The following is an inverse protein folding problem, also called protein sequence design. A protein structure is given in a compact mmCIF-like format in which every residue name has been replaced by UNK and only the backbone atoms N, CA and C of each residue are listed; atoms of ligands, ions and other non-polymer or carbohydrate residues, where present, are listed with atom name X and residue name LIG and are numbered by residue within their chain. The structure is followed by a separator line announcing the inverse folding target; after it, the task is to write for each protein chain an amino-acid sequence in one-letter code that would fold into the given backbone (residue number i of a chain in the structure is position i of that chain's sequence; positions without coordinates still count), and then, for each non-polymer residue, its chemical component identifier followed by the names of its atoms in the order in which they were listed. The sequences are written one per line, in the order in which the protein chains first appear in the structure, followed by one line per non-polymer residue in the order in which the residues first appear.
data_IF_972074603123
#
_entry.id   IF_972074603123
#
_cell.length_a   1.000
_cell.length_b   1.000
_cell.length_c   1.000
_cell.angle_alpha   90.00
_cell.angle_beta   90.00
_cell.angle_gamma   90.00
#
_symmetry.space_group_name_H-M   'P 1'
#
loop_
_entity.id
_entity.type
_entity.pdbx_description
1 polymer ?
#
# COMPACT_ATOMS: atom_id res chain seq x y z
N UNK A 1 -8.56 5.15 -22.77
CA UNK A 1 -8.15 3.91 -23.69
C UNK A 1 -7.75 2.58 -22.49
N UNK A 2 -7.10 3.27 -21.44
CA UNK A 2 -6.69 2.00 -20.49
C UNK A 2 -8.57 1.52 -19.42
N UNK A 3 -8.80 2.50 -19.03
CA UNK A 3 -9.71 2.25 -18.17
C UNK A 3 -10.76 1.46 -19.09
N UNK A 4 -11.27 1.32 -20.30
CA UNK A 4 -11.67 0.35 -21.48
C UNK A 4 -11.44 -0.78 -21.05
N UNK A 5 -10.17 -1.44 -21.24
CA UNK A 5 -9.83 -2.62 -21.33
C UNK A 5 -9.71 -2.64 -19.75
N UNK A 6 -9.45 -2.67 -19.30
CA UNK A 6 -9.78 -2.65 -17.33
C UNK A 6 -10.86 -2.96 -17.09
N UNK A 7 -11.90 -2.10 -17.54
CA UNK A 7 -13.76 -2.47 -16.82
C UNK A 7 -13.86 -4.02 -17.95
N UNK A 8 -13.24 -4.47 -19.32
CA UNK A 8 -13.40 -5.22 -20.24
C UNK A 8 -12.74 -6.65 -19.07
N UNK A 9 -11.88 -6.47 -18.79
CA UNK A 9 -10.78 -7.04 -17.93
C UNK A 9 -11.98 -7.46 -16.17
N UNK A 10 -12.37 -6.94 -15.67
CA UNK A 10 -13.32 -6.90 -15.16
C UNK A 10 -14.66 -7.73 -15.02
N UNK A 11 -14.88 -7.54 -16.59
CA UNK A 11 -16.06 -8.45 -17.09
C UNK A 11 -16.20 -9.58 -16.49
N UNK A 12 -14.71 -9.75 -17.08
CA UNK A 12 -14.20 -11.67 -17.39
C UNK A 12 -13.78 -11.87 -16.22
N UNK A 13 -13.69 -11.39 -14.15
CA UNK A 13 -13.93 -11.96 -13.60
C UNK A 13 -12.73 -12.60 -12.93
N UNK A 14 -13.09 -14.14 -13.05
CA UNK A 14 -12.09 -14.74 -12.61
C UNK A 14 -11.27 -15.99 -13.90
N UNK A 15 -12.15 -15.20 -15.18
CA UNK A 15 -11.25 -16.06 -16.35
C UNK A 15 -10.19 -14.91 -16.67
N UNK A 16 -10.04 -13.89 -16.32
CA UNK A 16 -9.08 -12.51 -16.69
C UNK A 16 -7.56 -13.25 -15.87
N UNK A 17 -7.19 -13.73 -16.90
CA UNK A 17 -5.18 -13.81 -16.22
C UNK A 17 -4.74 -13.44 -17.03
N UNK A 18 -4.43 -12.34 -17.97
CA UNK A 18 -3.33 -11.44 -18.00
C UNK A 18 -4.12 -9.93 -18.61
N UNK A 19 -3.43 -9.29 -18.03
CA UNK A 19 -3.81 -7.76 -18.64
C UNK A 19 -2.63 -6.81 -18.77
N UNK A 20 -2.80 -6.40 -20.15
CA UNK A 20 -1.56 -5.71 -21.07
C UNK A 20 -2.22 -4.13 -20.76
N UNK A 21 -1.26 -3.45 -20.16
CA UNK A 21 -1.69 -1.78 -20.34
C UNK A 21 -0.72 -1.03 -20.55
N UNK A 22 0.35 -1.99 -21.43
CA UNK A 22 1.54 -0.88 -22.05
C UNK A 22 1.46 0.11 -22.63
N UNK A 23 2.17 1.55 -22.01
CA UNK A 23 2.19 2.57 -23.27
C UNK A 23 0.63 3.16 -23.07
N UNK A 24 -0.04 3.40 -22.10
CA UNK A 24 -1.11 3.64 -21.58
C UNK A 24 -1.38 4.81 -21.48
N UNK A 25 0.18 5.78 -21.01
CA UNK A 25 0.05 6.98 -20.29
C UNK A 25 -1.28 6.94 -19.28
N UNK A 26 -0.89 5.68 -18.47
CA UNK A 26 -1.86 5.66 -17.26
C UNK A 26 -0.94 6.53 -15.93
N UNK A 27 -1.45 7.51 -15.20
CA UNK A 27 -0.75 8.19 -14.23
C UNK A 27 -1.22 7.36 -13.03
N UNK A 28 -2.31 6.49 -13.05
CA UNK A 28 -2.41 5.96 -11.89
C UNK A 28 -2.66 4.86 -11.89
N UNK A 29 -2.07 3.81 -10.58
CA UNK A 29 -2.16 2.19 -10.71
C UNK A 29 -3.89 2.09 -10.62
N UNK A 30 -4.09 0.95 -11.41
CA UNK A 30 -5.40 0.52 -11.05
C UNK A 30 -5.78 0.21 -9.41
N UNK A 31 -6.94 0.40 -8.86
CA UNK A 31 -6.88 -0.16 -7.31
C UNK A 31 -8.01 -0.87 -7.56
N UNK A 32 -8.63 -1.60 -9.09
CA UNK A 32 -10.00 -2.73 -8.74
C UNK A 32 -9.04 -4.16 -9.42
N UNK A 33 -7.62 -3.95 -8.89
CA UNK A 33 -7.49 -5.53 -9.48
C UNK A 33 -7.73 -6.38 -8.56
N UNK A 34 -7.82 -5.89 -7.15
CA UNK A 34 -8.58 -7.24 -5.98
C UNK A 34 -9.61 -8.17 -6.71
N UNK A 35 -10.33 -7.42 -7.53
CA UNK A 35 -11.46 -8.28 -7.86
C UNK A 35 -11.35 -9.14 -9.29
N UNK A 36 -9.96 -9.40 -9.47
CA UNK A 36 -9.76 -10.43 -10.41
C UNK A 36 -8.10 -11.78 -9.85
N UNK A 37 -9.02 -11.93 -9.09
CA UNK A 37 -8.51 -13.25 -8.90
C UNK A 37 -7.87 -14.20 -9.20
N UNK A 38 -8.60 -14.44 -10.42
CA UNK A 38 -7.37 -14.93 -11.59
C UNK A 38 -6.18 -14.68 -11.82
N UNK A 39 -5.85 -13.10 -11.94
CA UNK A 39 -4.75 -12.98 -12.51
C UNK A 39 -3.65 -13.23 -12.35
N UNK A 40 -2.64 -13.49 -13.34
CA UNK A 40 -1.18 -13.81 -13.40
C UNK A 40 -0.24 -13.37 -14.08
N UNK A 41 -0.28 -12.42 -14.68
CA UNK A 41 -0.07 -11.33 -15.18
C UNK A 41 -0.47 -9.65 -15.55
N UNK A 42 0.43 -9.32 -15.28
CA UNK A 42 0.04 -7.88 -15.61
C UNK A 42 1.23 -7.28 -15.53
N UNK A 43 1.08 -6.13 -17.26
CA UNK A 43 2.21 -5.42 -17.42
C UNK A 43 1.64 -3.96 -17.86
N UNK A 44 2.36 -3.39 -17.02
CA UNK A 44 2.05 -2.24 -16.71
C UNK A 44 3.52 -0.72 -17.71
N UNK A 45 4.42 -1.52 -17.84
CA UNK A 45 5.40 -0.69 -18.26
C UNK A 45 5.40 0.17 -18.87
N UNK A 46 6.46 1.56 -19.21
CA UNK A 46 5.91 2.56 -20.02
C UNK A 46 5.13 3.68 -19.78
N UNK A 47 4.56 3.54 -18.53
CA UNK A 47 3.58 4.35 -18.24
C UNK A 47 3.63 5.58 -17.52
N UNK A 48 2.97 6.39 -16.52
CA UNK A 48 3.08 7.42 -15.90
C UNK A 48 3.14 7.60 -14.70
N UNK A 49 3.14 6.10 -14.18
CA UNK A 49 2.35 5.73 -12.64
C UNK A 49 3.42 6.30 -12.01
N UNK A 50 3.30 7.14 -10.43
CA UNK A 50 4.43 7.72 -9.83
C UNK A 50 4.55 6.84 -8.81
N UNK A 51 3.97 5.65 -8.61
CA UNK A 51 3.40 4.83 -7.23
C UNK A 51 2.22 3.95 -7.33
N UNK A 52 2.74 2.60 -6.85
CA UNK A 52 2.22 1.67 -6.93
C UNK A 52 0.93 2.02 -5.96
N UNK A 53 -0.05 1.12 -5.54
CA UNK A 53 -1.23 1.86 -5.27
C UNK A 53 -1.37 1.00 -4.03
N UNK A 54 -1.90 1.07 -2.62
CA UNK A 54 -1.74 0.06 -1.55
C UNK A 54 -2.56 -1.13 -1.86
N UNK A 55 -3.89 -1.23 -3.10
CA UNK A 55 -4.35 -2.28 -2.88
C UNK A 55 -3.59 -3.34 -3.46
N UNK A 56 -2.66 -2.65 -4.41
CA UNK A 56 -1.43 -3.83 -4.91
C UNK A 56 -0.34 -4.26 -4.10
N UNK A 57 0.11 -3.14 -2.87
CA UNK A 57 0.91 -3.86 -2.13
C UNK A 57 0.14 -4.62 -0.94
N UNK A 58 -0.88 -4.15 -0.49
CA UNK A 58 -1.64 -5.59 0.68
C UNK A 58 -1.85 -6.88 -0.62
N UNK A 59 -2.43 -7.36 -1.58
CA UNK A 59 -2.74 -7.93 -2.44
C UNK A 59 -1.78 -8.94 -2.82
N UNK A 60 -0.06 -8.34 -2.85
CA UNK A 60 1.34 -8.46 -3.03
C UNK A 60 2.05 -9.40 -1.69
N UNK A 61 1.34 -7.95 -0.38
CA UNK A 61 2.41 -8.61 1.24
C UNK A 61 1.19 -9.93 1.56
N UNK A 62 -0.20 -10.20 1.03
CA UNK A 62 -1.24 -11.05 1.82
C UNK A 62 -2.36 -11.67 0.51
N UNK A 63 -1.61 -12.29 -0.19
CA UNK A 63 -1.35 -13.56 -1.00
C UNK A 63 -2.95 -13.63 -2.08
N UNK A 64 -3.61 -12.57 -2.00
CA UNK A 64 -4.76 -12.41 -2.55
C UNK A 64 -4.85 -12.52 -4.49
N UNK A 65 -3.93 -11.87 -4.76
CA UNK A 65 -3.59 -12.27 -6.12
C UNK A 65 -1.79 -13.18 -6.45
N UNK A 66 -2.59 -13.94 -6.99
CA UNK A 66 -1.14 -14.75 -6.96
C UNK A 66 -0.55 -14.30 -8.79
N UNK A 67 -0.17 -12.96 -8.68
CA UNK A 67 0.75 -13.05 -9.75
C UNK A 67 2.06 -13.84 -9.72
N UNK A 68 2.25 -14.16 -11.16
CA UNK A 68 3.22 -14.85 -11.37
C UNK A 68 4.16 -13.79 -12.39
N UNK A 69 3.82 -13.25 -12.80
CA UNK A 69 4.18 -11.85 -13.46
C UNK A 69 3.83 -10.49 -13.49
N UNK A 70 5.07 -9.33 -13.18
CA UNK A 70 4.81 -8.27 -13.04
C UNK A 70 5.92 -7.37 -13.84
N UNK A 71 5.33 -6.63 -14.73
CA UNK A 71 6.46 -5.60 -15.23
C UNK A 71 5.75 -4.18 -15.32
N UNK A 72 6.48 -3.35 -15.20
CA UNK A 72 6.60 -2.02 -14.33
C UNK A 72 7.11 -1.15 -14.88
N UNK A 73 8.25 -1.62 -15.87
CA UNK A 73 9.29 -0.49 -16.19
C UNK A 73 9.07 0.33 -16.83
N UNK A 74 10.22 1.84 -16.78
CA UNK A 74 9.83 2.93 -17.86
C UNK A 74 8.63 3.50 -17.12
N UNK A 75 8.12 3.28 -15.70
CA UNK A 75 7.33 4.16 -15.17
C UNK A 75 8.41 5.23 -13.94
N UNK A 76 7.83 6.50 -14.08
CA UNK A 76 8.22 7.33 -12.60
C UNK A 76 8.83 6.89 -11.53
N UNK A 77 7.63 6.08 -10.53
CA UNK A 77 7.53 4.77 -9.68
C UNK A 77 8.79 4.27 -9.12
N UNK A 78 10.10 4.41 -10.22
CA UNK A 78 11.69 4.00 -9.19
C UNK A 78 12.38 4.90 -9.58
N UNK A 79 11.79 6.27 -9.84
CA UNK A 79 12.57 7.21 -9.45
C UNK A 79 13.13 7.45 -8.12
N UNK A 80 14.01 7.20 -7.91
CA UNK A 80 14.89 7.02 -6.36
C UNK A 80 15.55 9.17 -6.44
N UNK A 81 14.33 9.78 -6.30
CA UNK A 81 14.51 11.07 -6.11
C UNK A 81 14.56 11.94 -4.86
N UNK A 82 15.46 11.66 -3.89
CA UNK A 82 15.06 12.48 -2.56
C UNK A 82 15.18 13.51 -2.54
N UNK A 83 13.87 13.94 -1.94
CA UNK A 83 13.87 15.79 -1.51
C UNK A 83 13.82 15.67 -0.30
N UNK A 84 15.04 16.66 0.59
CA UNK A 84 15.21 16.85 1.76
C UNK A 84 13.88 17.41 2.53
N UNK A 85 13.05 17.15 2.51
CA UNK A 85 12.13 18.30 3.51
C UNK A 85 12.88 18.42 5.00
N UNK A 86 12.70 19.79 5.30
CA UNK A 86 12.98 19.96 6.84
C UNK A 86 11.86 20.06 7.62
N UNK A 87 11.38 18.82 8.19
CA UNK A 87 10.56 18.74 9.26
C UNK A 87 10.74 19.65 10.43
N UNK A 88 9.92 20.40 10.64
CA UNK A 88 10.66 21.01 12.39
C UNK A 88 9.29 20.93 13.38
N UNK A 89 8.74 20.25 13.21
CA UNK A 89 7.52 20.28 14.69
C UNK A 89 7.37 18.07 15.04
N UNK A 90 7.51 18.28 16.81
CA UNK A 90 7.63 17.41 16.73
C UNK A 90 5.87 16.53 16.88
N UNK A 91 5.79 15.58 16.94
CA UNK A 91 4.47 15.23 16.47
C UNK A 91 3.49 15.23 17.87
N UNK A 92 2.20 15.66 18.38
CA UNK A 92 1.68 15.70 19.08
C UNK A 92 0.65 15.18 18.46
N UNK A 93 0.36 13.76 18.68
CA UNK A 93 -1.04 12.76 18.56
C UNK A 93 -2.34 13.69 18.71
N UNK A 94 -3.25 13.76 17.77
CA UNK A 94 -4.66 14.02 18.51
C UNK A 94 -4.97 12.83 19.36
N UNK A 95 -6.04 13.33 20.01
CA UNK A 95 -6.83 12.94 21.05
C UNK A 95 -7.86 11.56 20.51
N UNK A 96 -8.01 11.81 19.33
CA UNK A 96 -8.62 10.67 19.02
C UNK A 96 -7.32 9.69 18.52
N UNK A 97 -6.44 10.08 17.77
CA UNK A 97 -5.47 9.19 17.27
C UNK A 97 -4.72 8.15 18.53
N UNK A 98 -4.42 8.99 19.85
CA UNK A 98 -3.97 8.51 21.25
C UNK A 98 -5.05 7.59 21.40
N UNK A 99 -6.75 7.73 21.72
CA UNK A 99 -7.31 6.68 22.00
C UNK A 99 -7.85 5.77 20.98
N UNK A 100 -7.50 6.17 19.42
CA UNK A 100 -7.22 4.53 18.95
C UNK A 100 -6.77 3.58 19.05
N UNK A 101 -5.34 3.95 19.44
CA UNK A 101 -4.14 3.29 19.37
C UNK A 101 -4.69 2.33 20.69
N UNK A 102 -5.06 3.16 21.73
CA UNK A 102 -5.04 2.28 23.37
C UNK A 102 -6.32 1.36 22.77
N UNK A 103 -7.46 1.85 21.92
CA UNK A 103 -8.58 0.91 21.69
C UNK A 103 -8.24 -0.48 20.97
N UNK A 104 -7.20 -0.19 20.06
CA UNK A 104 -6.14 -1.54 18.91
C UNK A 104 -5.68 -2.18 19.87
N UNK A 105 -4.43 -1.84 20.95
CA UNK A 105 -3.99 -2.44 21.69
C UNK A 105 -4.56 -3.57 22.82
N UNK A 106 -5.62 -3.00 23.29
CA UNK A 106 -6.66 -3.49 24.15
C UNK A 106 -7.65 -4.90 23.49
N UNK A 107 -8.14 -4.53 22.15
CA UNK A 107 -8.47 -5.38 21.19
C UNK A 107 -7.74 -6.34 20.73
N UNK A 108 -6.24 -6.15 20.55
CA UNK A 108 -5.11 -7.40 20.54
C UNK A 108 -5.04 -8.30 21.32
N UNK A 109 -5.07 -7.51 22.54
CA UNK A 109 -4.95 -8.37 24.05
C UNK A 109 -6.34 -9.04 24.13
N UNK A 110 -7.60 -8.90 23.43
CA UNK A 110 -8.68 -9.60 23.50
C UNK A 110 -9.57 -9.10 24.71
N UNK A 111 -9.50 -8.13 24.60
CA UNK A 111 -10.08 -7.34 26.11
C UNK A 111 -11.63 -7.57 26.40
N UNK A 112 -12.81 -8.69 26.90
CA UNK A 112 -13.99 -8.82 26.85
C UNK A 112 -14.71 -7.79 26.78
N UNK A 113 -14.52 -6.16 27.61
CA UNK A 113 -15.16 -5.61 27.60
C UNK A 113 -15.26 -4.61 26.21
N UNK A 114 -14.29 -4.52 25.86
CA UNK A 114 -14.31 -3.47 24.28
C UNK A 114 -14.32 -4.01 23.46
N UNK A 115 -13.75 -5.55 23.36
CA UNK A 115 -15.13 -6.84 22.15
C UNK A 115 -16.15 -6.28 22.29
N UNK A 116 -16.96 -6.66 23.08
CA UNK A 116 -18.40 -6.54 23.24
C UNK A 116 -18.83 -4.68 22.92
N UNK A 117 -18.09 -3.58 23.48
CA UNK A 117 -18.82 -2.06 23.56
C UNK A 117 -18.45 -1.90 21.62
N UNK A 118 -17.48 -2.88 21.02
CA UNK A 118 -17.49 -2.35 19.84
C UNK A 118 -18.17 -2.47 18.98
N UNK A 119 -18.91 -3.49 19.26
CA UNK A 119 -20.26 -4.33 18.80
C UNK A 119 -21.38 -3.04 18.73
N UNK A 120 -21.51 -2.45 19.63
CA UNK A 120 -22.49 -1.13 19.70
C UNK A 120 -21.53 -0.01 19.37
N UNK A 121 -21.06 0.25 18.83
CA UNK A 121 -20.25 1.48 18.13
C UNK A 121 -19.55 1.62 16.84
N UNK A 122 -20.44 1.10 15.71
CA UNK A 122 -20.15 0.64 14.62
C UNK A 122 -19.33 1.95 13.12
N UNK A 123 -19.47 3.40 14.15
CA UNK A 123 -18.58 4.07 13.26
C UNK A 123 -17.18 4.06 14.26
N UNK A 124 -16.92 3.62 15.47
CA UNK A 124 -15.46 3.40 16.14
C UNK A 124 -14.86 2.26 15.22
N UNK A 125 -15.77 0.99 15.16
CA UNK A 125 -15.26 -0.21 14.42
C UNK A 125 -14.60 -0.03 12.66
N UNK A 126 -15.67 1.14 12.12
CA UNK A 126 -15.55 1.37 10.83
C UNK A 126 -13.60 1.57 10.47
N UNK A 127 -14.01 3.26 11.73
CA UNK A 127 -12.32 3.92 11.51
C UNK A 127 -11.61 2.74 12.08
N UNK A 128 -11.07 2.36 12.31
CA UNK A 128 -11.10 0.82 13.43
C UNK A 128 -9.83 -0.06 12.27
N UNK A 129 -11.29 -0.59 11.54
CA UNK A 129 -11.18 -1.42 10.43
C UNK A 129 -9.69 -0.94 9.37
N UNK A 130 -10.22 0.40 9.28
CA UNK A 130 -9.17 1.16 8.50
C UNK A 130 -7.90 1.19 9.25
N UNK A 131 -7.43 0.87 10.23
CA UNK A 131 -6.14 1.02 10.66
C UNK A 131 -5.13 1.16 9.86
N UNK A 132 -3.98 1.52 9.87
CA UNK A 132 -2.49 1.36 9.08
C UNK A 132 -1.72 0.53 9.98
N UNK A 133 -0.66 0.07 9.66
CA UNK A 133 0.29 -0.75 10.49
C UNK A 133 1.74 0.13 10.39
N UNK A 134 2.70 0.75 11.28
CA UNK A 134 3.78 1.21 10.99
C UNK A 134 4.94 0.47 10.25
N UNK A 135 5.15 0.85 9.16
CA UNK A 135 6.37 0.39 8.38
C UNK A 135 7.57 0.50 9.45
N UNK A 136 7.79 0.76 10.39
CA UNK A 136 8.86 0.87 11.31
C UNK A 136 8.94 0.26 13.05
N UNK A 137 8.09 0.24 13.64
CA UNK A 137 7.57 0.23 14.60
C UNK A 137 6.49 -0.98 14.61
N UNK A 138 5.57 -1.17 13.44
CA UNK A 138 4.44 -2.03 13.54
C UNK A 138 3.30 -2.30 14.03
N UNK A 139 3.17 -0.95 14.85
CA UNK A 139 1.96 -0.56 15.78
C UNK A 139 0.93 0.02 14.68
N UNK A 140 -0.08 -0.37 15.54
CA UNK A 140 -1.22 0.32 14.24
C UNK A 140 -1.76 1.95 14.77
N UNK A 141 -2.23 2.29 13.65
CA UNK A 141 -2.46 3.65 13.80
C UNK A 141 -3.70 3.96 12.62
N UNK A 142 -4.50 4.82 13.17
CA UNK A 142 -5.54 5.66 11.86
C UNK A 142 -5.33 6.61 11.20
N UNK A 143 -4.22 8.11 11.66
CA UNK A 143 -3.29 9.21 11.07
C UNK A 143 -2.35 8.77 10.43
N UNK A 144 -2.19 8.51 9.60
CA UNK A 144 -0.39 9.03 8.75
C UNK A 144 0.01 10.11 9.35
N UNK A 145 1.12 9.76 10.09
CA UNK A 145 2.25 11.31 9.62
C UNK A 145 3.23 11.40 8.41
N UNK A 146 3.43 10.46 7.85
CA UNK A 146 4.20 10.23 6.69
C UNK A 146 3.54 9.20 5.67
N UNK A 147 2.86 8.83 4.45
CA UNK A 147 3.05 8.74 3.27
C UNK A 147 4.24 8.27 2.53
N UNK A 148 4.91 7.02 2.12
CA UNK A 148 5.87 6.46 2.15
C UNK A 148 6.41 4.90 1.22
N UNK A 149 7.55 5.33 0.61
CA UNK A 149 7.64 4.13 -0.49
C UNK A 149 9.00 3.03 0.44
N UNK A 150 8.89 1.69 0.26
CA UNK A 150 9.33 0.82 0.95
C UNK A 150 9.77 0.23 -0.87
N UNK A 151 11.36 0.24 -0.86
CA UNK A 151 11.65 -0.72 -2.00
C UNK A 151 11.76 -1.94 -0.99
N UNK A 152 11.53 -3.43 -1.49
CA UNK A 152 11.41 -4.54 -1.16
C UNK A 152 11.97 -5.67 -2.46
N UNK A 153 12.96 -6.55 -2.07
CA UNK A 153 12.65 -7.39 -3.22
C UNK A 153 12.01 -7.95 -3.17
N UNK A 154 11.20 -8.78 -4.72
CA UNK A 154 10.22 -9.08 -5.02
C UNK A 154 10.01 -10.31 -4.03
N UNK A 155 8.69 -11.26 -4.09
CA UNK A 155 8.57 -12.33 -3.57
C UNK A 155 9.25 -13.43 -4.18
N UNK A 156 9.63 -14.97 -3.68
CA UNK A 156 10.57 -15.23 -3.83
C UNK A 156 9.53 -16.73 -5.12
N UNK A 157 8.23 -16.21 -4.94
CA UNK A 157 7.41 -17.00 -5.86
C UNK A 157 7.27 -16.48 -7.34
N UNK A 158 7.70 -15.14 -7.27
CA UNK A 158 7.46 -14.71 -8.93
C UNK A 158 8.49 -14.65 -10.15
N UNK A 159 8.06 -15.04 -11.33
CA UNK A 159 8.50 -15.04 -12.60
C UNK A 159 8.34 -13.41 -12.91
N UNK A 160 9.64 -13.15 -11.96
CA UNK A 160 9.77 -11.28 -12.34
C UNK A 160 10.54 -11.14 -13.63
N UNK A 161 10.66 -10.29 -14.22
CA UNK A 161 11.51 -9.59 -15.27
C UNK A 161 12.35 -10.00 -14.78
N UNK A 162 13.85 -10.33 -15.43
CA UNK A 162 15.18 -10.22 -14.90
C UNK A 162 15.56 -9.07 -14.83
N UNK A 163 14.80 -7.86 -14.92
CA UNK A 163 15.35 -6.31 -14.57
C UNK A 163 14.75 -5.66 -13.38
N UNK A 164 13.76 -6.58 -12.81
CA UNK A 164 13.01 -6.06 -11.14
C UNK A 164 13.66 -6.76 -10.27
N UNK A 165 14.80 -5.88 -9.73
CA UNK A 165 15.12 -6.09 -8.65
C UNK A 165 14.29 -6.10 -7.31
N UNK A 166 13.70 -4.33 -7.33
CA UNK A 166 13.00 -3.88 -6.03
C UNK A 166 12.06 -3.38 -6.53
N UNK A 167 11.09 -3.36 -5.84
CA UNK A 167 9.30 -3.48 -5.72
C UNK A 167 8.80 -2.28 -4.55
N UNK A 168 8.74 -0.66 -5.68
CA UNK A 168 8.25 0.24 -4.88
C UNK A 168 6.84 -0.02 -4.18
N UNK A 169 7.02 -0.20 -2.96
CA UNK A 169 5.57 -0.67 -2.13
C UNK A 169 5.10 0.64 -1.17
N UNK A 170 4.07 1.07 -1.36
CA UNK A 170 3.29 2.20 -0.45
C UNK A 170 2.99 1.56 0.45
N UNK A 171 4.15 2.38 1.40
CA UNK A 171 3.64 2.44 3.06
C UNK A 171 3.37 3.43 4.27
N UNK A 172 3.68 3.43 5.06
CA UNK A 172 3.10 4.40 6.31
C UNK A 172 4.05 4.67 7.47
N UNK A 173 4.72 5.90 7.88
CA UNK A 173 4.98 5.90 9.17
C UNK A 173 4.12 6.84 10.06
N UNK A 174 4.24 6.57 11.41
CA UNK A 174 2.91 6.61 12.27
C UNK A 174 3.93 8.35 13.18
N UNK A 175 4.88 8.77 13.23
CA UNK A 175 5.69 9.53 13.54
C UNK A 175 6.92 9.53 12.68
N UNK A 176 7.48 11.14 13.59
CA UNK A 176 9.11 11.35 13.00
C UNK A 176 9.54 10.62 14.05
N UNK A 177 9.47 10.18 14.46
CA UNK A 177 10.21 9.19 15.52
C UNK A 177 10.78 8.07 14.35
N UNK A 178 9.78 7.18 14.22
CA UNK A 178 9.36 6.36 13.54
C UNK A 178 10.23 6.11 11.82
N UNK A 179 9.94 7.61 11.50
CA UNK A 179 10.41 7.77 10.27
C UNK A 179 12.27 8.14 10.35
N UNK A 180 12.71 8.58 11.38
CA UNK A 180 13.90 8.90 11.64
C UNK A 180 15.29 7.53 11.51
N UNK A 181 13.98 6.60 12.45
CA UNK A 181 14.58 5.17 12.40
C UNK A 181 14.60 4.40 11.35
N UNK A 182 13.79 4.82 10.27
CA UNK A 182 13.70 3.98 9.23
C UNK A 182 14.78 3.07 8.54
N UNK A 183 14.88 2.03 7.65
CA UNK A 183 15.54 1.59 6.75
C UNK A 183 15.93 2.53 5.58
N UNK A 184 17.26 1.97 5.14
CA UNK A 184 17.63 3.13 3.85
C UNK A 184 17.07 2.55 2.44
N UNK A 185 15.90 1.89 2.48
CA UNK A 185 15.19 1.57 1.56
C UNK A 185 13.87 2.06 1.96
N UNK A 186 13.25 3.14 2.74
CA UNK A 186 12.22 3.59 3.19
C UNK A 186 12.78 4.72 3.26
N UNK A 187 11.67 5.12 2.06
CA UNK A 187 11.64 7.06 1.30
C UNK A 187 9.91 7.73 1.45
N UNK A 188 10.15 8.98 2.08
CA UNK A 188 8.93 9.79 2.65
C UNK A 188 8.37 10.38 1.20
N UNK A 189 7.26 10.23 0.80
CA UNK A 189 6.68 11.05 -0.27
C UNK A 189 6.10 12.43 -0.36
N UNK A 190 7.27 13.32 -0.91
CA UNK A 190 7.18 14.67 -0.92
C UNK A 190 5.36 14.70 -1.34
N UNK A 191 4.93 16.04 -0.96
CA UNK A 191 3.32 16.48 -1.81
C UNK A 191 4.39 17.66 -2.38
N UNK A 192 4.21 17.65 -3.74
CA UNK A 192 4.18 18.69 -4.80
C UNK A 192 2.90 19.39 -4.89
#
# INVERSE_FOLDING_TARGET
MAERLLIRALSGGKSTKIITLHGKKMKMMPSTLEKLPGLRTLDLQNNLIPKVCPEISTLIQFQNLKLREFYCEGNPLFLKQPIIAAYKEDDVWSLQEITSRFIMHQLAENNPFLMHAIEWYPEVRNKISQQKKCAVCGNPFITPWLECVQFVPPSKNWKISKNLHLVPLQTFTCSRKCFTHRSRNLFGIAQT
#
